data_IF_861298625601
#
_entry.id   IF_861298625601
#
_cell.length_a   1.000
_cell.length_b   1.000
_cell.length_c   1.000
_cell.angle_alpha   90.00
_cell.angle_beta   90.00
_cell.angle_gamma   90.00
#
_symmetry.space_group_name_H-M   'P 1'
#
loop_
_entity.id
_entity.type
_entity.pdbx_description
1 polymer ?
#
# COMPACT_ATOMS: atom_id res chain seq x y z
N UNK A 1 26.20 24.56 -20.42
CA UNK A 1 25.63 23.70 -19.39
C UNK A 1 25.39 23.76 -18.20
N UNK A 2 25.86 24.86 -17.91
CA UNK A 2 25.50 26.05 -16.74
C UNK A 2 24.11 26.41 -16.41
N UNK A 3 23.31 26.84 -17.68
CA UNK A 3 22.15 27.43 -17.78
C UNK A 3 21.32 26.65 -17.40
N UNK A 4 21.05 25.13 -17.76
CA UNK A 4 20.08 24.59 -17.85
C UNK A 4 19.89 23.80 -16.08
N UNK A 5 21.03 24.00 -15.49
CA UNK A 5 21.15 23.92 -13.91
C UNK A 5 20.66 25.37 -13.07
N UNK A 6 20.64 26.15 -13.96
CA UNK A 6 19.98 27.55 -13.01
C UNK A 6 17.91 27.09 -13.41
N UNK A 7 18.14 27.21 -14.85
CA UNK A 7 16.79 27.20 -14.97
C UNK A 7 15.92 25.91 -14.06
N UNK A 8 16.69 25.10 -13.61
CA UNK A 8 15.97 23.83 -13.02
C UNK A 8 16.12 23.94 -11.21
N UNK A 9 16.73 25.28 -10.49
CA UNK A 9 16.45 25.64 -9.66
C UNK A 9 15.58 26.74 -9.14
N UNK A 10 15.32 27.69 -10.44
CA UNK A 10 14.60 28.51 -10.60
C UNK A 10 13.09 28.38 -10.65
N UNK A 11 12.97 26.97 -11.47
CA UNK A 11 11.63 26.74 -11.56
C UNK A 11 10.84 25.41 -10.29
N UNK A 12 11.81 24.94 -9.89
CA UNK A 12 11.41 24.16 -8.43
C UNK A 12 11.38 25.19 -7.22
N UNK A 13 11.78 26.52 -7.16
CA UNK A 13 11.75 27.41 -6.11
C UNK A 13 10.46 28.22 -6.41
N UNK A 14 9.86 28.65 -7.32
CA UNK A 14 9.46 29.24 -7.78
C UNK A 14 7.63 28.52 -7.50
N UNK A 15 7.57 27.32 -8.13
CA UNK A 15 6.42 26.52 -8.16
C UNK A 15 5.83 25.92 -6.40
N UNK A 16 7.04 26.14 -5.86
CA UNK A 16 6.89 25.95 -4.07
C UNK A 16 6.59 27.15 -3.23
N UNK A 17 6.92 28.41 -3.70
CA UNK A 17 6.01 29.16 -3.47
C UNK A 17 5.01 29.71 -3.72
N UNK A 18 3.82 29.36 -4.65
CA UNK A 18 2.93 29.61 -4.82
C UNK A 18 1.95 28.54 -4.53
N UNK A 19 2.09 27.29 -4.09
CA UNK A 19 1.12 26.51 -3.34
C UNK A 19 1.33 26.64 -1.89
N UNK A 20 0.24 26.73 -0.90
CA UNK A 20 0.47 26.66 0.69
C UNK A 20 0.60 25.17 0.62
N UNK A 21 1.74 24.97 1.37
CA UNK A 21 1.81 23.52 2.28
C UNK A 21 0.90 23.00 3.77
N UNK A 22 -0.26 22.36 2.79
CA UNK A 22 -1.40 21.94 3.55
C UNK A 22 -1.09 20.97 4.07
N UNK A 23 -1.19 20.51 5.42
CA UNK A 23 -1.37 19.34 5.80
C UNK A 23 -2.61 18.15 5.24
N UNK A 24 -2.24 17.00 4.64
CA UNK A 24 -3.27 16.57 3.63
C UNK A 24 -4.37 15.63 4.27
N UNK A 25 -4.78 16.01 5.33
CA UNK A 25 -5.17 15.22 6.13
C UNK A 25 -6.56 16.29 6.56
N UNK A 26 -6.13 17.42 7.20
CA UNK A 26 -7.16 18.46 7.90
C UNK A 26 -7.19 19.17 6.92
N UNK A 27 -6.27 19.75 6.13
CA UNK A 27 -6.09 21.34 5.46
C UNK A 27 -5.40 21.94 6.23
N UNK A 28 -4.95 22.12 7.36
CA UNK A 28 -4.07 23.19 8.69
C UNK A 28 -2.87 23.63 7.47
N UNK A 29 -2.71 25.05 7.32
CA UNK A 29 -1.01 25.05 7.19
C UNK A 29 -0.16 25.11 8.22
N UNK A 30 -0.02 24.20 9.38
CA UNK A 30 0.71 24.18 10.28
C UNK A 30 1.44 23.14 10.35
N UNK A 31 2.21 23.32 9.59
CA UNK A 31 3.18 22.04 9.35
C UNK A 31 4.26 22.21 9.54
N UNK A 32 5.39 21.44 10.61
CA UNK A 32 6.72 21.38 10.38
C UNK A 32 7.31 21.56 8.76
N UNK A 33 8.76 22.08 9.07
CA UNK A 33 9.52 22.31 7.64
C UNK A 33 9.65 20.56 7.57
N UNK A 34 9.50 20.56 6.25
CA UNK A 34 9.58 19.09 5.55
C UNK A 34 8.75 17.88 6.03
N UNK A 35 8.00 18.60 6.63
CA UNK A 35 6.46 17.58 6.75
C UNK A 35 5.56 17.90 5.86
N UNK A 36 4.55 16.90 5.70
CA UNK A 36 3.17 16.89 4.77
C UNK A 36 1.80 17.05 5.18
N UNK A 37 2.06 16.50 6.92
CA UNK A 37 1.28 16.27 7.70
C UNK A 37 1.60 16.92 9.11
N UNK A 38 0.26 17.41 9.75
CA UNK A 38 0.47 18.53 11.15
C UNK A 38 0.83 17.52 12.21
N UNK A 39 1.14 17.85 13.23
CA UNK A 39 1.45 17.04 14.53
C UNK A 39 0.09 16.35 15.10
N UNK A 40 -0.95 17.41 14.82
CA UNK A 40 -1.97 17.14 15.38
C UNK A 40 -2.60 15.73 14.61
N UNK A 41 -2.79 15.88 13.36
CA UNK A 41 -3.18 14.63 12.23
C UNK A 41 -2.17 13.61 12.75
N UNK A 42 -0.70 13.99 12.62
CA UNK A 42 0.30 13.08 12.93
C UNK A 42 -0.11 11.58 14.14
N UNK A 43 -0.48 12.85 15.59
CA UNK A 43 -0.49 11.66 17.05
C UNK A 43 -1.92 10.91 16.69
N UNK A 44 -3.33 11.67 15.56
CA UNK A 44 -3.99 10.89 15.32
C UNK A 44 -3.90 9.76 14.63
N UNK A 45 -3.09 9.59 14.07
CA UNK A 45 -2.71 8.41 12.93
C UNK A 45 -2.52 7.05 14.02
N UNK A 46 -3.46 5.81 13.69
CA UNK A 46 -3.31 4.61 14.68
C UNK A 46 -2.47 3.91 13.56
N UNK A 47 -1.16 3.60 14.34
CA UNK A 47 -0.13 2.60 13.43
C UNK A 47 -0.81 0.99 13.92
N UNK A 48 -0.64 0.32 12.69
CA UNK A 48 -0.76 -1.46 13.61
C UNK A 48 0.73 -1.62 13.99
N UNK A 49 0.57 -2.11 15.42
CA UNK A 49 1.36 -1.95 16.21
C UNK A 49 1.34 -3.60 17.00
N UNK A 50 2.83 -3.75 17.36
CA UNK A 50 2.54 -5.32 17.90
C UNK A 50 1.78 -5.19 19.47
N UNK A 51 1.26 -6.78 19.49
CA UNK A 51 1.09 -8.03 19.21
C UNK A 51 0.68 -7.72 17.50
N UNK A 52 1.59 -8.11 16.84
CA UNK A 52 0.90 -8.59 15.11
C UNK A 52 1.64 -10.34 14.76
N UNK A 53 0.70 -10.79 14.14
CA UNK A 53 0.87 -12.12 13.33
C UNK A 53 2.34 -11.76 12.84
N UNK A 54 3.21 -12.93 12.91
CA UNK A 54 4.51 -13.04 12.56
C UNK A 54 4.51 -13.09 10.94
N UNK A 55 3.79 -13.71 10.57
CA UNK A 55 3.30 -14.31 8.66
C UNK A 55 2.67 -12.69 8.25
N UNK A 56 0.86 -12.94 8.59
CA UNK A 56 0.13 -12.18 7.64
C UNK A 56 -0.15 -10.49 8.11
N UNK A 57 1.10 -10.44 9.50
CA UNK A 57 1.31 -8.75 10.25
C UNK A 57 -0.35 -8.20 10.67
N UNK A 58 -1.28 -9.08 10.99
CA UNK A 58 -2.94 -8.89 11.30
C UNK A 58 -2.34 -8.51 12.69
N UNK A 59 -2.96 -7.84 13.57
CA UNK A 59 -3.04 -7.36 14.84
C UNK A 59 -3.43 -8.52 15.85
N UNK A 60 -2.83 -8.98 16.63
CA UNK A 60 -3.54 -10.13 17.59
C UNK A 60 -3.89 -9.79 18.73
N UNK A 61 -5.38 -10.51 19.24
CA UNK A 61 -5.86 -10.15 20.78
C UNK A 61 -4.48 -10.82 21.72
N UNK A 62 -4.96 -10.03 22.99
CA UNK A 62 -4.02 -10.72 24.34
C UNK A 62 -4.39 -12.58 23.75
N UNK A 63 -5.09 -12.62 23.82
CA UNK A 63 -5.45 -14.15 23.68
C UNK A 63 -4.58 -15.39 22.79
N UNK A 64 -4.93 -14.73 21.63
CA UNK A 64 -3.85 -15.13 20.74
C UNK A 64 -2.38 -15.13 20.72
N UNK A 65 -1.76 -14.45 21.25
CA UNK A 65 -0.43 -13.75 21.62
C UNK A 65 -0.21 -14.46 22.72
N UNK A 66 -1.04 -14.98 23.48
CA UNK A 66 -0.48 -15.99 24.62
C UNK A 66 -0.17 -17.43 24.32
N UNK A 67 -1.08 -17.69 23.18
CA UNK A 67 -0.65 -18.90 22.56
C UNK A 67 0.06 -19.18 21.26
N UNK A 68 0.29 -18.28 20.84
CA UNK A 68 1.31 -18.37 19.58
C UNK A 68 1.43 -16.79 18.79
N UNK A 69 2.30 -16.85 17.97
CA UNK A 69 2.73 -15.28 17.01
C UNK A 69 1.90 -15.62 16.13
N UNK A 70 1.06 -16.74 15.56
CA UNK A 70 0.23 -16.89 14.55
C UNK A 70 -1.57 -16.57 14.82
N UNK A 71 -2.06 -15.90 13.73
CA UNK A 71 -3.58 -15.67 14.28
C UNK A 71 -4.18 -17.01 13.45
N UNK A 72 -5.38 -16.94 14.08
CA UNK A 72 -6.40 -18.18 14.06
C UNK A 72 -6.39 -18.39 12.13
N UNK A 73 -6.37 -17.40 11.64
CA UNK A 73 -6.56 -17.74 10.19
C UNK A 73 -5.04 -18.38 9.85
N UNK A 74 -4.01 -17.91 10.22
CA UNK A 74 -2.56 -18.51 9.42
C UNK A 74 -2.60 -19.66 10.01
N UNK A 75 -2.88 -20.29 11.35
CA UNK A 75 -2.83 -21.75 11.43
C UNK A 75 -3.56 -22.31 11.07
N UNK A 76 -4.64 -22.23 10.22
CA UNK A 76 -5.99 -22.65 10.00
C UNK A 76 -5.38 -23.04 8.39
N UNK A 77 -4.41 -21.62 7.95
CA UNK A 77 -4.41 -21.95 6.33
C UNK A 77 -2.90 -21.06 6.46
N UNK A 78 -1.73 -20.92 6.18
CA UNK A 78 -1.25 -20.19 5.56
C UNK A 78 -1.05 -19.66 4.26
N UNK A 79 -0.86 -18.44 4.45
CA UNK A 79 -0.19 -18.13 2.89
C UNK A 79 0.71 -17.64 2.30
N UNK A 80 0.40 -17.88 1.15
CA UNK A 80 1.72 -17.95 -0.28
C UNK A 80 2.70 -17.30 0.22
N UNK A 81 2.73 -15.84 0.48
CA UNK A 81 3.82 -15.18 0.99
C UNK A 81 4.46 -15.48 2.59
N UNK A 82 5.59 -14.89 2.62
CA UNK A 82 6.49 -15.40 3.85
C UNK A 82 6.20 -14.41 4.75
N UNK A 83 5.94 -13.06 4.87
CA UNK A 83 5.76 -11.84 5.87
C UNK A 83 4.97 -11.09 4.89
N UNK A 84 3.87 -10.57 5.52
CA UNK A 84 2.98 -9.12 5.31
C UNK A 84 3.24 -8.24 6.13
N UNK A 85 3.53 -6.77 6.49
CA UNK A 85 3.03 -5.68 7.34
C UNK A 85 2.48 -4.93 6.88
N UNK A 86 1.66 -4.00 7.77
CA UNK A 86 0.90 -3.14 7.52
C UNK A 86 1.29 -1.71 8.32
N UNK A 87 1.15 -0.53 7.56
CA UNK A 87 1.48 0.77 8.07
C UNK A 87 0.24 1.29 9.43
N UNK A 88 -0.76 1.05 8.87
CA UNK A 88 -1.82 1.98 9.41
C UNK A 88 -3.11 1.36 9.07
N UNK A 89 -4.11 1.99 10.16
CA UNK A 89 -5.56 1.49 10.22
C UNK A 89 -6.21 1.71 9.10
N UNK A 90 -7.16 1.43 8.36
CA UNK A 90 -7.76 1.98 7.30
C UNK A 90 -9.16 2.98 7.84
N UNK A 91 -9.57 3.87 8.60
CA UNK A 91 -10.00 4.65 9.10
C UNK A 91 -10.33 5.80 8.93
N UNK A 92 -10.85 6.87 9.66
CA UNK A 92 -10.86 8.05 9.50
C UNK A 92 -9.87 9.05 8.84
N UNK A 93 -9.12 9.81 9.22
CA UNK A 93 -8.12 10.18 8.34
C UNK A 93 -7.53 9.82 7.47
N UNK A 94 -7.09 8.77 7.33
CA UNK A 94 -6.15 7.90 6.06
C UNK A 94 -6.66 7.24 5.45
N UNK A 95 -8.48 6.86 5.75
CA UNK A 95 -9.19 6.54 4.60
C UNK A 95 -9.30 7.20 3.71
N UNK A 96 -9.99 8.73 3.98
CA UNK A 96 -10.21 9.96 3.47
C UNK A 96 -8.86 10.55 2.50
N UNK A 97 -7.72 10.13 3.13
CA UNK A 97 -6.01 10.87 2.08
C UNK A 97 -6.40 9.58 0.93
N UNK A 98 -6.56 8.25 1.36
CA UNK A 98 -5.81 7.20 -0.14
C UNK A 98 -7.49 7.39 -0.49
N UNK A 99 -8.47 8.14 -0.26
CA UNK A 99 -9.62 8.11 -1.33
C UNK A 99 -9.69 9.07 -2.24
N UNK A 100 -9.25 10.28 -1.60
CA UNK A 100 -8.58 11.43 -2.34
C UNK A 100 -7.97 11.38 -3.03
N UNK A 101 -6.30 10.57 -2.65
CA UNK A 101 -4.97 10.05 -3.65
C UNK A 101 -5.64 9.23 -4.31
N UNK A 102 -7.12 8.47 -5.10
CA UNK A 102 -7.32 7.46 -5.78
C UNK A 102 -8.03 8.23 -6.76
N UNK A 103 -8.88 9.49 -6.70
CA UNK A 103 -9.79 10.35 -7.20
C UNK A 103 -9.33 11.79 -7.62
N UNK A 104 -8.18 12.47 -7.27
CA UNK A 104 -7.69 13.44 -7.21
C UNK A 104 -6.31 13.00 -7.62
N UNK A 105 -6.01 12.63 -8.55
CA UNK A 105 -4.22 12.36 -9.22
C UNK A 105 -3.44 13.31 -8.88
N UNK A 106 -3.91 14.09 -7.32
CA UNK A 106 -2.06 15.01 -7.11
C UNK A 106 -1.47 14.64 -6.32
N UNK A 107 0.17 14.36 -7.34
CA UNK A 107 1.25 14.18 -6.75
C UNK A 107 1.37 14.95 -5.44
N UNK A 108 0.85 15.87 -5.28
CA UNK A 108 1.13 16.53 -3.93
C UNK A 108 0.48 15.27 -2.86
N UNK A 109 -0.66 14.77 -2.72
CA UNK A 109 -1.44 13.82 -2.04
C UNK A 109 -0.39 12.62 -1.75
N UNK A 110 0.48 12.20 -2.55
CA UNK A 110 1.53 11.02 -2.93
C UNK A 110 2.43 11.08 -1.83
N UNK A 111 3.09 12.46 -1.51
CA UNK A 111 4.22 12.64 -0.76
C UNK A 111 4.12 12.33 0.95
N UNK A 112 3.06 12.42 1.42
CA UNK A 112 2.83 12.07 2.60
C UNK A 112 2.58 10.38 2.96
N UNK A 113 1.83 9.61 2.29
CA UNK A 113 1.08 8.64 2.01
C UNK A 113 2.11 7.56 1.86
N UNK A 114 3.66 8.06 1.17
CA UNK A 114 4.61 7.44 0.86
C UNK A 114 5.67 7.50 1.42
N UNK A 115 5.82 8.20 2.52
CA UNK A 115 6.41 8.43 3.74
C UNK A 115 5.77 7.56 5.14
N UNK A 116 4.63 7.86 4.96
CA UNK A 116 4.18 6.32 6.40
C UNK A 116 4.70 5.34 5.43
N UNK A 117 4.56 4.56 4.31
CA UNK A 117 4.72 3.73 3.94
C UNK A 117 6.76 3.05 3.81
N UNK A 118 7.17 4.32 3.49
CA UNK A 118 8.65 4.29 3.79
C UNK A 118 8.87 4.12 5.71
N UNK A 119 8.43 4.38 6.22
CA UNK A 119 8.27 4.54 7.73
C UNK A 119 8.03 3.27 8.30
N UNK A 120 6.36 2.75 7.21
CA UNK A 120 6.58 1.54 7.73
C UNK A 120 7.67 -0.22 7.30
N UNK A 121 8.11 0.25 6.40
CA UNK A 121 9.13 -0.56 5.68
C UNK A 121 10.47 -0.65 6.69
N UNK A 122 11.17 0.64 6.70
CA UNK A 122 11.83 0.88 8.00
C UNK A 122 11.73 0.41 9.31
N UNK A 123 10.52 0.01 9.75
CA UNK A 123 9.92 -0.70 10.96
C UNK A 123 10.33 -2.12 10.91
N UNK A 124 9.78 -2.35 9.86
CA UNK A 124 9.67 -4.46 9.60
C UNK A 124 10.14 -4.96 8.52
N UNK A 125 11.08 -4.33 7.54
CA UNK A 125 12.25 -4.39 6.24
C UNK A 125 13.49 -4.01 6.28
N UNK A 126 13.51 -2.99 7.14
CA UNK A 126 15.22 -2.33 7.02
C UNK A 126 15.99 -3.21 7.48
N UNK A 127 16.00 -4.72 7.39
CA UNK A 127 16.90 -5.84 7.56
C UNK A 127 16.80 -6.66 6.72
N UNK A 128 16.05 -6.33 5.88
CA UNK A 128 15.27 -7.23 4.73
C UNK A 128 16.02 -6.71 3.22
N UNK A 129 17.18 -7.93 2.58
CA UNK A 129 17.45 -7.72 1.54
C UNK A 129 16.59 -8.10 0.59
N UNK A 130 15.83 -6.80 -0.26
CA UNK A 130 14.87 -7.32 -1.29
C UNK A 130 15.62 -6.82 -2.81
N UNK A 131 15.25 -7.89 -3.82
CA UNK A 131 16.27 -7.70 -5.32
C UNK A 131 14.97 -6.46 -6.09
N UNK A 132 13.54 -6.86 -5.62
CA UNK A 132 12.95 -6.18 -6.35
C UNK A 132 11.70 -5.72 -6.06
N UNK A 133 10.89 -4.44 -6.35
CA UNK A 133 9.89 -3.79 -5.93
C UNK A 133 8.19 -4.26 -7.22
N UNK A 134 7.08 -4.82 -6.56
CA UNK A 134 6.45 -4.99 -7.36
C UNK A 134 5.30 -4.67 -7.03
N UNK A 135 4.83 -3.14 -7.61
CA UNK A 135 3.73 -2.76 -7.04
C UNK A 135 2.05 -3.33 -7.69
N UNK A 136 1.26 -3.82 -6.36
CA UNK A 136 0.14 -4.80 -7.07
C UNK A 136 -0.49 -3.76 -8.39
N UNK A 137 -1.37 -4.07 -9.72
CA UNK A 137 -1.86 -3.57 -10.68
C UNK A 137 -3.45 -2.94 -10.34
N UNK A 138 -3.80 -2.32 -10.96
CA UNK A 138 -5.04 -1.85 -11.13
C UNK A 138 -5.29 -2.58 -12.89
N UNK A 139 -6.59 -3.23 -12.70
CA UNK A 139 -6.86 -3.41 -13.83
C UNK A 139 -6.30 -2.03 -14.83
N UNK A 140 -6.88 -2.45 -16.48
CA UNK A 140 -6.70 -1.46 -17.47
C UNK A 140 -7.93 -0.27 -17.48
N UNK A 141 -8.83 -1.17 -17.43
CA UNK A 141 -9.91 -0.27 -17.00
C UNK A 141 -10.47 0.78 -16.70
N UNK A 142 -9.84 0.39 -15.28
CA UNK A 142 -9.59 1.43 -13.69
C UNK A 142 -8.34 2.45 -14.13
N UNK A 143 -6.84 1.82 -14.73
CA UNK A 143 -5.89 2.63 -14.90
C UNK A 143 -6.72 3.54 -16.30
N UNK A 144 -7.62 3.49 -17.10
CA UNK A 144 -7.86 4.55 -18.15
C UNK A 144 -9.07 5.42 -17.66
N UNK A 145 -9.20 5.22 -16.30
CA UNK A 145 -10.63 5.46 -15.82
C UNK A 145 -9.84 6.67 -15.04
N UNK A 146 -8.47 6.66 -14.17
CA UNK A 146 -8.47 7.40 -13.18
C UNK A 146 -6.55 8.24 -14.09
N UNK A 147 -6.13 7.23 -14.90
CA UNK A 147 -4.64 7.96 -15.40
C UNK A 147 -3.56 7.13 -14.88
N UNK A 148 -3.23 7.05 -13.68
CA UNK A 148 -2.83 6.37 -12.83
C UNK A 148 -2.98 5.10 -12.37
N UNK A 149 -2.05 4.77 -11.95
CA UNK A 149 -2.08 3.65 -11.01
C UNK A 149 -1.13 4.20 -9.21
N UNK A 150 -2.15 4.37 -7.84
CA UNK A 150 -1.55 5.05 -7.17
C UNK A 150 -0.48 3.83 -6.47
N UNK A 151 -0.80 2.65 -6.30
CA UNK A 151 -0.02 2.21 -5.72
C UNK A 151 1.71 2.39 -6.42
N UNK A 152 1.87 1.79 -7.76
CA UNK A 152 2.96 2.32 -8.59
C UNK A 152 3.62 3.91 -8.19
N UNK A 153 2.93 4.54 -8.13
CA UNK A 153 3.41 5.78 -7.41
C UNK A 153 3.97 5.70 -5.75
N UNK A 154 3.39 4.95 -5.23
CA UNK A 154 4.00 4.47 -3.64
C UNK A 154 5.13 3.90 -3.79
N UNK A 155 4.77 2.70 -4.77
CA UNK A 155 6.38 1.76 -4.79
C UNK A 155 7.54 2.85 -5.64
N UNK A 156 7.34 3.95 -6.37
CA UNK A 156 8.43 4.18 -6.72
C UNK A 156 8.74 5.33 -5.50
N UNK A 157 7.90 5.89 -5.00
CA UNK A 157 8.93 6.91 -3.61
C UNK A 157 9.97 5.89 -3.02
N UNK A 158 8.84 4.61 -2.49
CA UNK A 158 9.81 3.65 -1.62
C UNK A 158 10.93 3.00 -2.46
N UNK A 159 11.15 3.02 -3.83
CA UNK A 159 12.34 2.37 -4.59
C UNK A 159 12.99 3.43 -4.55
N UNK A 160 13.06 4.69 -4.55
CA UNK A 160 13.73 5.58 -4.48
C UNK A 160 14.47 5.80 -3.21
N UNK A 161 13.61 5.85 -1.99
CA UNK A 161 13.85 6.16 -0.20
C UNK A 161 15.13 4.74 -0.31
N UNK A 162 14.58 3.41 -0.68
CA UNK A 162 15.38 2.18 -0.31
C UNK A 162 16.42 1.49 -1.03
N UNK A 163 16.69 2.15 -2.32
CA UNK A 163 17.19 1.84 -3.76
C UNK A 163 16.80 0.80 -4.26
N UNK A 164 15.91 -0.42 -3.26
CA UNK A 164 15.96 -1.32 -4.33
C UNK A 164 14.77 -1.30 -5.63
N UNK A 165 15.46 -1.87 -6.62
CA UNK A 165 14.55 -1.63 -7.91
C UNK A 165 12.98 -1.81 -8.28
N UNK A 166 12.82 -0.99 -9.15
CA UNK A 166 11.16 -1.33 -9.19
C UNK A 166 11.00 -1.64 -10.43
N UNK A 167 9.86 -2.81 -10.64
CA UNK A 167 9.05 -3.55 -11.62
C UNK A 167 8.23 -3.21 -11.79
N UNK A 168 7.50 -2.31 -12.76
CA UNK A 168 6.04 -1.39 -12.51
C UNK A 168 5.34 -1.87 -14.30
N UNK A 169 5.85 -3.60 -14.88
CA UNK A 169 5.50 -3.63 -16.16
C UNK A 169 5.16 -5.12 -15.86
N UNK A 170 5.64 -5.94 -14.95
CA UNK A 170 6.08 -7.25 -14.83
C UNK A 170 4.73 -7.75 -14.30
N UNK A 171 4.60 -7.61 -13.14
CA UNK A 171 2.99 -7.84 -12.55
C UNK A 171 1.52 -7.29 -13.34
N UNK A 172 0.79 -8.33 -13.77
CA UNK A 172 -0.37 -7.35 -14.59
C UNK A 172 -1.41 -8.02 -13.88
N UNK A 173 -2.37 -7.33 -14.07
CA UNK A 173 -4.12 -7.49 -13.86
C UNK A 173 -4.48 -7.79 -15.33
N UNK A 174 -5.09 -9.45 -15.54
CA UNK A 174 -5.63 -9.82 -16.67
C UNK A 174 -7.33 -9.63 -16.39
N UNK A 175 -7.86 -9.93 -15.66
CA UNK A 175 -9.17 -9.96 -15.47
C UNK A 175 -9.41 -8.40 -14.97
N UNK A 176 -10.68 -7.93 -15.48
CA UNK A 176 -11.46 -7.02 -14.98
C UNK A 176 -12.40 -7.55 -13.87
N UNK A 177 -12.44 -7.48 -12.50
CA UNK A 177 -13.08 -7.81 -11.29
C UNK A 177 -13.74 -6.65 -11.02
N UNK A 178 -14.84 -7.18 -10.17
CA UNK A 178 -16.21 -6.55 -9.47
C UNK A 178 -15.12 -5.62 -8.38
N UNK A 179 -15.73 -4.18 -8.01
CA UNK A 179 -15.32 -4.02 -6.68
C UNK A 179 -15.53 -4.48 -5.56
N UNK A 180 -14.72 -4.84 -5.01
CA UNK A 180 -14.62 -5.86 -3.68
C UNK A 180 -15.31 -5.54 -2.54
N UNK A 181 -15.94 -4.03 -2.69
CA UNK A 181 -16.94 -3.51 -1.76
C UNK A 181 -17.80 -4.44 -1.50
N UNK A 182 -18.46 -4.70 -3.06
CA UNK A 182 -19.99 -5.54 -2.60
C UNK A 182 -19.85 -7.24 -2.84
N UNK A 183 -18.64 -7.38 -2.48
CA UNK A 183 -18.44 -8.98 -2.53
C UNK A 183 -18.55 -9.75 -1.31
N UNK A 184 -19.17 -10.80 -1.12
CA UNK A 184 -18.81 -11.57 0.77
C UNK A 184 -17.28 -11.77 0.07
N UNK A 185 -16.84 -12.85 1.44
CA UNK A 185 -15.23 -13.13 1.11
C UNK A 185 -14.94 -14.32 0.60
N UNK A 186 -16.22 -15.28 0.03
CA UNK A 186 -16.37 -16.33 -0.83
C UNK A 186 -16.02 -15.74 -2.65
N UNK A 187 -17.27 -14.76 -2.58
CA UNK A 187 -17.44 -14.42 -4.09
C UNK A 187 -16.12 -13.40 -4.26
N UNK A 188 -15.03 -12.73 -3.39
CA UNK A 188 -13.97 -11.82 -3.76
C UNK A 188 -12.93 -12.98 -3.89
N UNK A 189 -12.33 -14.30 -3.16
CA UNK A 189 -12.11 -15.03 -3.61
C UNK A 189 -11.64 -15.81 -4.71
N UNK A 190 -13.16 -16.24 -5.37
CA UNK A 190 -13.13 -16.71 -6.72
C UNK A 190 -13.33 -15.65 -8.12
N UNK A 191 -13.35 -14.22 -7.80
CA UNK A 191 -13.22 -13.15 -8.93
C UNK A 191 -11.70 -12.91 -8.79
N UNK A 192 -11.29 -13.43 -8.05
CA UNK A 192 -9.83 -12.71 -8.05
C UNK A 192 -8.85 -14.52 -8.82
N UNK A 193 -9.55 -15.11 -8.24
CA UNK A 193 -8.52 -16.70 -9.03
C UNK A 193 -8.19 -16.42 -10.49
N UNK A 194 -7.01 -16.30 -10.55
CA UNK A 194 -6.42 -16.59 -12.14
C UNK A 194 -6.22 -14.61 -12.33
N UNK A 195 -6.36 -13.71 -11.19
CA UNK A 195 -6.64 -12.82 -12.30
C UNK A 195 -5.79 -11.82 -12.22
N UNK A 196 -4.35 -11.87 -12.24
CA UNK A 196 -2.99 -11.62 -12.22
C UNK A 196 -1.83 -12.83 -12.78
N UNK A 197 -0.69 -12.05 -13.61
CA UNK A 197 0.10 -12.57 -14.31
C UNK A 197 1.70 -12.13 -14.28
N UNK A 198 2.36 -13.12 -13.95
CA UNK A 198 4.08 -12.38 -14.47
C UNK A 198 4.15 -12.32 -15.78
N UNK A 199 4.77 -11.25 -16.78
CA UNK A 199 5.10 -11.68 -18.16
C UNK A 199 6.46 -12.00 -18.39
N UNK A 200 7.50 -11.77 -17.51
CA UNK A 200 9.08 -11.80 -17.36
C UNK A 200 9.47 -12.86 -16.31
N UNK A 201 9.31 -13.82 -16.23
CA UNK A 201 9.70 -14.97 -15.03
C UNK A 201 11.21 -14.67 -14.84
N UNK A 202 11.98 -14.35 -15.76
CA UNK A 202 13.60 -14.32 -15.71
C UNK A 202 13.56 -13.06 -14.41
N UNK A 203 12.87 -12.28 -14.44
CA UNK A 203 13.33 -10.94 -13.39
C UNK A 203 12.66 -11.13 -12.06
N UNK A 204 12.31 -12.30 -11.77
CA UNK A 204 11.50 -13.00 -10.43
C UNK A 204 12.20 -13.93 -10.03
N UNK A 205 12.79 -15.25 -10.98
CA UNK A 205 13.42 -16.73 -10.59
C UNK A 205 14.89 -15.97 -9.52
N UNK A 206 14.65 -17.53 -8.33
CA UNK A 206 15.66 -16.86 -7.03
C UNK A 206 15.56 -15.43 -6.90
N UNK A 207 14.57 -14.38 -6.52
CA UNK A 207 14.62 -12.68 -6.20
C UNK A 207 14.33 -13.00 -4.85
N UNK A 208 14.22 -12.31 -4.10
CA UNK A 208 13.17 -11.70 -3.07
C UNK A 208 12.57 -10.63 -3.80
N UNK A 209 11.06 -10.70 -3.06
CA UNK A 209 10.29 -9.99 -4.05
C UNK A 209 10.03 -9.06 -3.05
N UNK A 210 9.50 -7.72 -2.66
CA UNK A 210 8.66 -6.88 -1.70
C UNK A 210 7.39 -6.81 -2.74
N UNK A 211 5.89 -7.23 -2.55
CA UNK A 211 4.97 -6.65 -2.74
C UNK A 211 4.33 -5.60 -2.40
N UNK A 212 3.89 -4.60 -3.21
CA UNK A 212 3.24 -3.29 -2.43
C UNK A 212 1.75 -2.89 -3.14
N UNK A 213 0.92 -2.84 -1.46
CA UNK A 213 -0.64 -2.38 -2.55
C UNK A 213 -0.73 -1.09 -1.01
N UNK A 214 -1.89 -0.26 -1.27
CA UNK A 214 -2.47 0.83 -0.79
C UNK A 214 -3.20 -0.01 0.63
N UNK A 215 -3.90 -0.52 0.23
CA UNK A 215 -5.59 -1.39 1.19
C UNK A 215 -5.16 -2.47 1.71
N UNK A 216 -5.40 -3.41 2.05
CA UNK A 216 -5.83 -4.52 2.12
C UNK A 216 -7.29 -4.44 3.47
N UNK A 217 -8.23 -5.91 3.07
CA UNK A 217 -9.07 -6.01 3.80
C UNK A 217 -8.81 -7.71 4.38
N UNK A 218 -9.11 -8.61 3.69
CA UNK A 218 -8.59 -9.87 3.77
C UNK A 218 -7.79 -10.77 3.16
N UNK A 219 -7.01 -9.91 2.77
CA UNK A 219 -5.53 -9.96 2.26
C UNK A 219 -5.85 -10.95 0.53
N UNK A 220 -6.96 -10.93 0.11
CA UNK A 220 -6.74 -12.29 -1.00
C UNK A 220 -6.22 -11.78 -1.77
N UNK A 221 -6.31 -10.23 -2.47
CA UNK A 221 -5.38 -9.79 -3.43
C UNK A 221 -4.40 -10.37 -3.23
N UNK A 222 -3.31 -10.13 -1.91
CA UNK A 222 -1.96 -10.32 -2.01
C UNK A 222 -1.57 -11.73 -2.12
N UNK A 223 -2.53 -12.54 -1.85
CA UNK A 223 -2.25 -13.95 -1.38
C UNK A 223 -2.67 -14.51 -2.88
N UNK A 224 -3.38 -13.67 -3.74
CA UNK A 224 -3.34 -14.13 -5.41
C UNK A 224 -2.31 -13.43 -6.26
N UNK A 225 -1.80 -12.43 -6.00
CA UNK A 225 -0.37 -11.80 -5.99
C UNK A 225 0.60 -13.04 -5.95
N UNK A 226 1.14 -12.86 -4.58
CA UNK A 226 1.97 -14.04 -4.14
C UNK A 226 1.79 -15.36 -4.68
N UNK A 227 0.65 -16.02 -5.02
CA UNK A 227 0.95 -17.19 -5.99
C UNK A 227 1.35 -17.01 -6.94
N UNK A 228 0.95 -16.20 -7.87
CA UNK A 228 1.76 -16.29 -8.93
C UNK A 228 3.04 -15.22 -9.44
N UNK A 229 3.54 -14.64 -7.87
CA UNK A 229 4.80 -14.18 -7.65
C UNK A 229 6.06 -15.73 -7.55
N UNK A 230 5.88 -16.69 -6.55
CA UNK A 230 6.03 -17.52 -6.02
C UNK A 230 6.26 -18.99 -6.99
N UNK A 231 4.85 -18.82 -8.03
CA UNK A 231 4.85 -19.57 -9.38
C UNK A 231 6.10 -19.32 -10.14
N UNK A 232 6.35 -17.72 -10.35
CA UNK A 232 7.54 -17.41 -11.44
C UNK A 232 8.30 -17.82 -10.65
N UNK A 233 9.18 -18.44 -9.41
CA UNK A 233 10.21 -18.99 -8.90
C UNK A 233 10.93 -17.90 -8.04
N UNK A 234 10.14 -17.25 -7.26
CA UNK A 234 10.92 -16.17 -6.20
C UNK A 234 10.84 -16.84 -4.76
N UNK A 235 12.02 -16.56 -4.61
CA UNK A 235 12.56 -17.34 -3.37
C UNK A 235 11.82 -16.71 -1.86
N UNK A 236 11.47 -15.28 -2.01
CA UNK A 236 11.27 -14.95 -1.12
C UNK A 236 10.16 -13.87 -1.24
N UNK A 237 8.92 -13.99 -0.84
CA UNK A 237 7.68 -12.98 -1.14
C UNK A 237 7.47 -12.21 0.59
N UNK A 238 7.94 -10.78 0.14
CA UNK A 238 7.64 -9.74 1.42
C UNK A 238 6.33 -9.28 1.02
N UNK A 239 5.36 -8.83 1.79
CA UNK A 239 4.24 -7.51 1.41
C UNK A 239 4.37 -6.12 2.24
N UNK A 240 4.38 -5.33 1.94
CA UNK A 240 4.38 -4.20 2.28
C UNK A 240 2.59 -3.38 1.91
N UNK A 241 1.71 -3.17 3.17
CA UNK A 241 0.48 -2.29 2.73
C UNK A 241 0.53 -1.08 3.63
N UNK A 242 0.28 0.32 3.16
CA UNK A 242 -0.28 1.13 3.91
C UNK A 242 -0.78 1.26 4.89
N UNK A 243 -2.13 0.43 4.79
CA UNK A 243 -3.36 0.24 5.10
C UNK A 243 -4.44 -1.20 5.31
N UNK A 244 -4.66 -1.33 6.41
CA UNK A 244 -5.36 -1.76 6.97
C UNK A 244 -6.58 -1.99 7.56
N UNK A 245 -7.99 -2.49 6.74
CA UNK A 245 -8.81 -2.60 7.05
C UNK A 245 -9.73 -3.75 7.68
N UNK A 246 -10.49 -3.52 9.09
CA UNK A 246 -10.43 -4.65 9.84
C UNK A 246 -12.15 -4.62 9.19
N UNK A 247 -12.39 -5.76 10.12
CA UNK A 247 -13.84 -5.86 9.18
C UNK A 247 -14.77 -5.25 9.80
N UNK A 248 -14.69 -5.09 11.25
CA UNK A 248 -15.61 -4.16 11.85
C UNK A 248 -15.58 -2.59 11.26
N UNK A 249 -14.63 -2.23 10.90
CA UNK A 249 -14.60 -0.75 10.12
C UNK A 249 -15.56 -1.27 8.76
N UNK A 250 -15.46 -2.56 8.09
CA UNK A 250 -16.37 -2.20 6.64
C UNK A 250 -17.95 -2.32 6.96
N UNK A 251 -18.32 -2.92 8.20
CA UNK A 251 -19.78 -2.28 9.03
C UNK A 251 -20.03 -1.08 8.77
N UNK A 252 -19.44 0.10 9.75
CA UNK A 252 -18.94 1.20 9.91
C UNK A 252 -19.26 1.96 8.95
N UNK A 253 -17.91 1.76 8.14
CA UNK A 253 -18.65 2.55 7.06
C UNK A 253 -19.56 2.42 5.74
N UNK A 254 -20.49 1.49 5.86
CA UNK A 254 -21.61 1.07 5.18
C UNK A 254 -22.64 2.08 5.80
N UNK A 255 -22.84 2.50 7.41
CA UNK A 255 -23.90 2.98 7.55
C UNK A 255 -23.53 4.54 6.68
N UNK A 256 -21.97 4.73 7.13
CA UNK A 256 -21.57 6.42 6.88
C UNK A 256 -21.97 6.70 5.42
N UNK A 257 -21.76 5.79 4.41
CA UNK A 257 -22.17 5.88 3.11
C UNK A 257 -23.56 5.83 3.12
N UNK A 258 -24.25 5.37 3.74
CA UNK A 258 -25.67 5.72 3.40
C UNK A 258 -26.45 6.67 4.09
N UNK A 259 -25.50 7.26 4.92
CA UNK A 259 -26.10 8.53 5.44
C UNK A 259 -26.20 10.09 4.61
N UNK A 260 -24.98 9.69 4.18
CA UNK A 260 -24.50 10.54 2.55
C UNK A 260 -25.27 10.73 1.29
N UNK A 261 -26.33 10.06 1.03
CA UNK A 261 -27.11 10.12 0.26
C UNK A 261 -28.57 10.35 0.16
#
# INVERSE_FOLDING_TARGET
>A
MVWRKVLSLITNSVSSALIPEVCLFCGSGNLEVSTSICPECRTSLRWVLSPICSVCGRPLSTFEKERSDLCGACIANLPVYDMARYGLYYENLVRVAITRFKFNASLYSSRPLADLLIETFNKHYIKQNFDVILPVPVHTRRLMARGFNQVTILSQKLATATGIPLDRTNLVKTKNTDPQVRLSRAKRLLNLTNAFQINNKKTIVKKRVLVVDDVSTTGATINEVSKVVRKAGANYVGVIILAFRTHDGAIKAKEDDMEAL
#
